data_IF_156291162370
#
_entry.id   IF_156291162370
#
_cell.length_a   1.000
_cell.length_b   1.000
_cell.length_c   1.000
_cell.angle_alpha   90.00
_cell.angle_beta   90.00
_cell.angle_gamma   90.00
#
_symmetry.space_group_name_H-M   'P 1'
#
loop_
_entity.id
_entity.type
_entity.pdbx_description
1 polymer ?
#
# COMPACT_ATOMS: atom_id res chain seq x y z
N UNK A 1 -7.02 25.42 1.53
CA UNK A 1 -8.83 24.98 1.30
C UNK A 1 -9.32 24.27 2.39
N UNK A 2 -10.21 25.59 3.04
CA UNK A 2 -11.19 25.03 4.11
C UNK A 2 -12.28 24.03 3.69
N UNK A 3 -13.02 23.43 4.32
CA UNK A 3 -14.65 22.59 4.03
C UNK A 3 -15.61 23.84 4.28
N UNK A 4 -15.12 24.75 5.10
CA UNK A 4 -15.75 25.70 5.14
C UNK A 4 -17.53 25.40 6.68
N UNK A 5 -17.05 24.15 7.09
CA UNK A 5 -18.48 23.47 7.58
C UNK A 5 -18.14 23.15 9.55
N UNK A 6 -18.22 24.77 10.30
CA UNK A 6 -17.49 24.67 11.58
C UNK A 6 -18.55 24.64 12.45
N UNK A 7 -19.84 24.67 11.89
CA UNK A 7 -21.50 23.82 12.72
C UNK A 7 -20.64 22.74 13.36
N UNK A 8 -19.68 21.43 12.35
CA UNK A 8 -19.22 20.32 12.46
C UNK A 8 -18.79 19.97 13.99
N UNK A 9 -17.88 21.24 13.99
CA UNK A 9 -16.98 21.06 15.41
C UNK A 9 -17.48 20.33 16.66
N UNK A 10 -19.25 21.19 16.95
CA UNK A 10 -20.06 20.66 17.92
C UNK A 10 -20.11 18.92 18.08
N UNK A 11 -20.38 18.43 16.96
CA UNK A 11 -20.73 16.75 16.53
C UNK A 11 -19.01 16.16 16.55
N UNK A 12 -18.20 16.79 16.58
CA UNK A 12 -16.91 16.05 16.11
C UNK A 12 -16.90 14.36 17.07
N UNK A 13 -17.42 14.18 17.94
CA UNK A 13 -17.24 13.12 18.35
C UNK A 13 -18.59 12.05 18.48
N UNK A 14 -19.66 12.65 17.48
CA UNK A 14 -20.64 12.23 17.07
C UNK A 14 -20.34 10.63 16.47
N UNK A 15 -21.10 9.84 16.90
CA UNK A 15 -20.96 8.51 16.01
C UNK A 15 -21.43 8.41 14.60
N UNK A 16 -20.73 7.31 13.90
CA UNK A 16 -20.77 7.29 12.55
C UNK A 16 -22.24 6.24 12.51
N UNK A 17 -23.36 6.57 12.14
CA UNK A 17 -24.65 6.40 12.61
C UNK A 17 -25.35 6.85 10.91
N UNK A 18 -26.26 6.00 10.72
CA UNK A 18 -27.30 6.59 9.08
C UNK A 18 -28.25 7.63 9.67
N UNK A 19 -28.60 7.87 10.85
CA UNK A 19 -29.38 8.55 11.62
C UNK A 19 -28.69 9.95 11.95
N UNK A 20 -27.33 10.22 12.20
CA UNK A 20 -26.67 11.36 11.78
C UNK A 20 -26.39 12.04 10.93
N UNK A 21 -27.16 13.46 11.48
CA UNK A 21 -27.19 14.30 9.49
C UNK A 21 -26.06 14.77 9.15
N UNK A 22 -25.16 14.85 10.41
CA UNK A 22 -23.87 15.40 10.06
C UNK A 22 -23.10 14.04 9.56
N UNK A 23 -23.24 12.86 9.70
CA UNK A 23 -22.19 11.88 9.14
C UNK A 23 -22.61 11.65 7.48
N UNK A 24 -24.11 11.99 7.42
CA UNK A 24 -24.78 12.10 5.94
C UNK A 24 -24.23 13.20 5.49
N UNK A 25 -23.95 14.57 5.65
CA UNK A 25 -23.03 15.77 5.29
C UNK A 25 -21.99 15.49 4.69
N UNK A 26 -21.44 15.00 5.65
CA UNK A 26 -20.29 14.63 5.43
C UNK A 26 -19.76 13.34 3.95
N UNK A 27 -20.58 12.41 3.96
CA UNK A 27 -20.99 11.48 2.97
C UNK A 27 -20.72 12.40 1.28
N UNK A 28 -21.68 13.18 1.60
CA UNK A 28 -22.36 14.14 0.54
C UNK A 28 -20.93 15.16 0.11
N UNK A 29 -20.39 15.35 1.02
CA UNK A 29 -19.12 16.59 1.27
C UNK A 29 -18.04 15.49 0.46
N UNK A 30 -17.99 14.26 0.96
CA UNK A 30 -16.61 13.04 -0.08
C UNK A 30 -17.22 13.26 -1.34
N UNK A 31 -18.25 12.82 -1.91
CA UNK A 31 -18.92 12.20 -3.15
C UNK A 31 -18.90 13.93 -3.96
N UNK A 32 -18.57 15.27 -3.81
CA UNK A 32 -18.96 16.40 -4.37
C UNK A 32 -17.05 16.47 -5.56
N UNK A 33 -16.36 15.44 -4.74
CA UNK A 33 -15.19 15.78 -5.40
C UNK A 33 -14.84 14.31 -5.67
N UNK A 34 -13.40 13.87 -6.63
CA UNK A 34 -13.23 13.04 -7.22
C UNK A 34 -11.86 12.49 -6.12
N UNK A 35 -10.99 11.48 -6.46
CA UNK A 35 -10.54 10.90 -5.50
C UNK A 35 -8.85 11.64 -5.26
N UNK A 36 -9.06 12.03 -7.02
CA UNK A 36 -7.53 12.99 -7.27
C UNK A 36 -7.67 14.15 -6.80
N UNK A 37 -8.88 14.96 -6.98
CA UNK A 37 -9.15 16.38 -6.11
C UNK A 37 -8.91 16.20 -4.33
N UNK A 38 -8.89 15.09 -3.97
CA UNK A 38 -9.32 15.02 -2.17
C UNK A 38 -7.69 14.53 -1.80
N UNK A 39 -7.53 13.96 -2.76
CA UNK A 39 -5.74 13.48 -2.71
C UNK A 39 -4.64 14.80 -2.77
N UNK A 40 -4.76 15.58 -3.62
CA UNK A 40 -4.29 16.50 -3.86
C UNK A 40 -4.27 17.67 -2.92
N UNK A 41 -5.76 17.72 -2.25
CA UNK A 41 -6.21 18.40 -0.99
C UNK A 41 -5.20 18.28 0.46
N UNK A 42 -5.57 16.76 0.80
CA UNK A 42 -4.94 15.70 1.60
C UNK A 42 -3.60 16.07 1.83
N UNK A 43 -2.47 16.52 1.05
CA UNK A 43 -1.40 17.02 0.81
C UNK A 43 -0.88 18.21 1.16
N UNK A 44 -1.65 19.04 1.21
CA UNK A 44 -2.00 20.63 1.49
C UNK A 44 -2.67 20.93 2.59
N UNK A 45 -2.98 19.65 3.52
CA UNK A 45 -3.32 20.16 5.68
C UNK A 45 -2.98 19.53 6.01
N UNK A 46 -3.04 19.83 7.22
CA UNK A 46 -2.54 18.87 8.09
C UNK A 46 -3.55 17.98 9.26
N UNK A 47 -3.70 17.34 8.09
CA UNK A 47 -5.19 16.46 8.41
C UNK A 47 -4.45 14.69 7.67
N UNK A 48 -4.68 13.59 8.68
CA UNK A 48 -4.54 12.26 8.40
C UNK A 48 -5.85 11.80 7.37
N UNK A 49 -5.42 12.18 6.16
CA UNK A 49 -6.38 11.77 4.66
C UNK A 49 -5.46 10.92 3.81
N UNK A 50 -5.90 9.72 3.19
CA UNK A 50 -5.16 9.21 2.44
C UNK A 50 -5.95 8.42 1.62
N UNK A 51 -5.98 8.59 0.16
CA UNK A 51 -6.40 7.92 -0.60
C UNK A 51 -6.38 5.96 -0.25
N UNK A 52 -7.55 5.53 -0.97
CA UNK A 52 -7.40 3.85 -0.43
C UNK A 52 -7.02 3.48 -2.06
N UNK A 53 -5.72 2.72 -2.00
CA UNK A 53 -5.34 2.44 -3.73
C UNK A 53 -5.37 1.17 -3.54
N UNK A 54 -6.02 1.41 -4.73
CA UNK A 54 -6.17 -0.91 -5.45
C UNK A 54 -4.64 -1.16 -5.40
N UNK A 55 -4.51 -2.16 -5.34
CA UNK A 55 -3.13 -2.97 -5.39
C UNK A 55 -2.38 -2.68 -6.27
N UNK A 56 -2.84 -2.63 -8.22
CA UNK A 56 -2.15 -2.38 -9.11
C UNK A 56 -1.71 -0.88 -8.78
N UNK A 57 -2.06 0.22 -8.29
CA UNK A 57 -1.81 1.60 -8.08
C UNK A 57 -0.88 1.13 -6.77
N UNK A 58 -0.70 0.55 -6.71
CA UNK A 58 0.35 0.20 -5.04
C UNK A 58 1.98 0.54 -5.39
N UNK A 59 2.54 0.37 -6.82
CA UNK A 59 3.86 0.02 -7.20
C UNK A 59 4.08 1.38 -7.50
N UNK A 60 3.32 2.39 -8.20
CA UNK A 60 3.94 3.66 -8.66
C UNK A 60 3.56 4.74 -7.39
N UNK A 61 3.30 4.42 -5.82
CA UNK A 61 3.29 4.97 -4.93
C UNK A 61 4.07 6.05 -4.34
N UNK A 62 4.55 6.87 -4.11
CA UNK A 62 5.83 7.45 -4.35
C UNK A 62 6.97 7.39 -3.27
N UNK A 63 6.41 6.40 -2.08
CA UNK A 63 6.90 6.22 -0.93
C UNK A 63 7.65 4.42 -0.91
N UNK A 64 6.47 3.78 -1.61
CA UNK A 64 6.96 2.66 -2.47
C UNK A 64 7.66 2.75 -3.66
N UNK A 65 8.11 2.97 -4.37
CA UNK A 65 9.60 3.73 -5.59
C UNK A 65 10.69 4.03 -4.59
N UNK A 66 10.59 5.20 -3.84
CA UNK A 66 11.34 5.68 -2.93
C UNK A 66 12.36 4.66 -2.10
N UNK A 67 11.17 3.81 -1.78
CA UNK A 67 11.96 2.68 -0.94
C UNK A 67 12.03 1.12 -1.49
N UNK A 68 12.02 0.93 -3.34
CA UNK A 68 12.12 -0.08 -3.63
C UNK A 68 11.22 -1.44 -2.84
N UNK A 69 10.57 -1.15 -2.41
CA UNK A 69 9.98 -1.97 -1.98
C UNK A 69 8.96 -3.19 -2.56
N UNK A 70 8.87 -2.51 -3.96
CA UNK A 70 8.04 -3.12 -5.09
C UNK A 70 8.99 -3.43 -5.81
N UNK A 71 9.32 -4.84 -6.75
CA UNK A 71 10.63 -4.76 -7.67
C UNK A 71 10.02 -6.13 -8.24
N UNK A 72 10.78 -5.30 -9.99
CA UNK A 72 10.25 -6.30 -11.08
C UNK A 72 11.79 -6.85 -11.41
N UNK A 73 11.51 -8.26 -11.44
CA UNK A 73 12.71 -9.32 -12.07
C UNK A 73 12.35 -10.27 -12.53
N UNK A 74 13.16 -11.40 -13.33
CA UNK A 74 12.38 -12.56 -13.69
C UNK A 74 10.90 -12.17 -14.17
N UNK A 75 10.12 -11.43 -14.54
CA UNK A 75 9.01 -11.51 -15.30
C UNK A 75 7.98 -11.50 -13.88
N UNK A 76 8.27 -11.38 -12.82
CA UNK A 76 7.44 -11.15 -11.55
C UNK A 76 7.69 -9.40 -10.94
N UNK A 77 6.65 -9.06 -9.90
CA UNK A 77 6.44 -8.23 -9.11
C UNK A 77 6.78 -8.94 -7.63
N UNK A 78 8.03 -8.73 -6.68
CA UNK A 78 8.06 -9.04 -5.80
C UNK A 78 7.44 -7.64 -4.27
N UNK A 79 7.38 -8.22 -3.69
CA UNK A 79 7.16 -7.52 -2.75
C UNK A 79 7.78 -7.71 -1.50
N UNK A 80 8.72 -6.64 -0.50
CA UNK A 80 9.66 -6.82 0.35
C UNK A 80 8.61 -6.73 1.76
N UNK A 81 9.08 -6.67 2.62
CA UNK A 81 8.42 -6.55 3.65
C UNK A 81 9.58 -5.89 4.84
N UNK A 82 10.72 -5.76 4.35
CA UNK A 82 11.55 -5.01 5.12
C UNK A 82 12.32 -4.03 3.80
N UNK A 83 12.57 -2.59 4.35
CA UNK A 83 13.68 -1.43 3.86
C UNK A 83 15.31 -1.79 3.98
N UNK A 84 15.87 -1.85 2.75
CA UNK A 84 16.88 -2.25 2.53
C UNK A 84 17.52 -0.79 2.04
N UNK A 85 18.29 -0.24 2.59
CA UNK A 85 18.49 1.20 1.99
C UNK A 85 19.54 1.64 0.43
N UNK A 86 20.33 0.32 0.61
CA UNK A 86 20.82 0.60 -1.00
C UNK A 86 21.01 -1.16 -1.01
N UNK A 87 20.39 -1.91 -1.06
CA UNK A 87 20.06 -3.08 -1.63
C UNK A 87 19.03 -3.51 -1.98
N UNK A 88 18.96 -4.48 -3.31
CA UNK A 88 17.72 -5.04 -3.29
C UNK A 88 17.58 -6.82 -2.61
N UNK A 89 16.99 -7.34 -1.81
CA UNK A 89 17.24 -8.80 -1.42
C UNK A 89 17.32 -9.30 -2.97
N UNK A 90 16.42 -8.78 -4.30
CA UNK A 90 16.77 -9.74 -5.24
C UNK A 90 18.24 -9.98 -5.59
N UNK A 91 19.01 -8.49 -5.86
CA UNK A 91 20.09 -8.96 -6.02
C UNK A 91 21.23 -10.15 -5.88
N UNK A 92 20.59 -10.91 -4.80
CA UNK A 92 21.65 -12.10 -4.24
C UNK A 92 20.54 -13.25 -4.21
N UNK A 93 19.40 -13.44 -4.96
CA UNK A 93 18.27 -14.03 -4.95
C UNK A 93 18.86 -14.23 -6.25
N UNK A 94 18.37 -15.80 -6.79
CA UNK A 94 17.76 -16.76 -7.75
C UNK A 94 16.30 -17.01 -8.18
N UNK A 95 15.47 -16.98 -9.25
CA UNK A 95 14.49 -17.10 -9.48
C UNK A 95 13.66 -18.00 -8.70
N UNK A 96 12.52 -18.44 -8.28
CA UNK A 96 12.05 -19.40 -7.53
C UNK A 96 11.62 -20.48 -8.46
N UNK A 97 13.03 -21.64 -7.72
CA UNK A 97 12.80 -22.66 -8.06
C UNK A 97 11.79 -23.73 -8.79
N UNK A 98 11.89 -24.03 -10.07
CA UNK A 98 10.77 -25.23 -10.96
C UNK A 98 10.72 -26.41 -9.59
N UNK A 99 9.10 -26.64 -9.90
CA UNK A 99 9.08 -28.46 -9.22
C UNK A 99 10.06 -29.52 -9.34
N UNK A 100 11.07 -29.76 -8.57
CA UNK A 100 11.58 -30.58 -8.56
C UNK A 100 13.50 -30.66 -8.58
N UNK A 101 13.63 -29.30 -9.11
CA UNK A 101 14.65 -28.62 -9.60
C UNK A 101 15.67 -28.83 -9.07
N UNK A 102 15.73 -29.07 -7.28
CA UNK A 102 16.92 -29.54 -6.82
C UNK A 102 17.41 -31.16 -6.25
N UNK A 103 15.71 -31.85 -6.46
CA UNK A 103 15.57 -33.65 -5.87
C UNK A 103 16.87 -34.09 -6.33
N UNK A 104 17.72 -34.14 -7.60
CA UNK A 104 18.82 -35.31 -7.70
C UNK A 104 19.55 -34.62 -6.58
N UNK A 105 20.20 -32.96 -6.68
CA UNK A 105 21.43 -32.73 -6.23
C UNK A 105 21.33 -33.41 -4.31
N UNK A 106 19.99 -33.05 -3.83
CA UNK A 106 19.67 -32.76 -2.64
C UNK A 106 19.70 -34.95 -2.56
N UNK A 107 19.54 -35.53 -3.67
CA UNK A 107 19.23 -36.85 -2.78
C UNK A 107 20.89 -37.44 -2.67
N UNK A 108 21.85 -36.91 -3.88
CA UNK A 108 23.02 -37.42 -4.16
C UNK A 108 23.56 -36.78 -2.71
N UNK A 109 23.43 -35.42 -1.78
CA UNK A 109 24.22 -35.35 -1.28
C UNK A 109 23.97 -36.06 0.44
N UNK A 110 22.58 -36.69 0.39
CA UNK A 110 21.73 -37.29 1.64
C UNK A 110 22.10 -38.89 1.82
N UNK A 111 22.62 -39.10 0.04
CA UNK A 111 23.59 -40.57 0.32
C UNK A 111 24.79 -40.17 0.80
N UNK A 112 25.66 -39.38 0.23
CA UNK A 112 26.95 -39.06 0.79
C UNK A 112 27.55 -38.94 2.41
N UNK A 113 26.37 -38.50 3.21
CA UNK A 113 26.48 -38.39 4.64
C UNK A 113 26.14 -39.66 5.46
N UNK A 114 25.11 -40.78 4.51
CA UNK A 114 25.01 -42.02 5.27
C UNK A 114 26.14 -43.19 5.33
#
# INVERSE_FOLDING_TARGET
MDVERKQWLSARMSLQREDNPIFQEMKQLFASQTLAEWTTFSLTIDCCLTPILEVGELHQHPQIQARGLIQEKWGHRYVFTCYLEQKSALDKATPAPALGEHTEEWLARLARRS
#
